data_IF_171861032574
#
_entry.id   IF_171861032574
#
_cell.length_a   1.000
_cell.length_b   1.000
_cell.length_c   1.000
_cell.angle_alpha   90.00
_cell.angle_beta   90.00
_cell.angle_gamma   90.00
#
_symmetry.space_group_name_H-M   'P 1'
#
loop_
_entity.id
_entity.type
_entity.pdbx_description
1 polymer ?
#
# COMPACT_ATOMS: atom_id res chain seq x y z
N UNK A 1 6.99 1.29 3.21
CA UNK A 1 8.58 1.88 3.09
C UNK A 1 9.35 0.32 4.16
N UNK A 2 10.30 0.09 3.70
CA UNK A 2 10.76 -1.30 4.38
C UNK A 2 11.74 -0.51 5.73
N UNK A 3 11.64 -1.25 6.89
CA UNK A 3 11.84 -1.07 8.37
C UNK A 3 13.30 -0.74 8.15
N UNK A 4 14.58 -1.25 7.86
CA UNK A 4 15.68 -0.68 7.71
C UNK A 4 16.31 0.30 6.96
N UNK A 5 15.73 0.75 6.02
CA UNK A 5 15.74 1.98 5.45
C UNK A 5 15.17 3.12 5.78
N UNK A 6 13.96 2.86 6.65
CA UNK A 6 12.79 3.57 6.98
C UNK A 6 12.81 5.68 6.63
N UNK A 7 14.31 5.55 7.61
CA UNK A 7 14.56 6.93 7.27
C UNK A 7 15.14 8.24 6.85
N UNK A 8 15.56 7.43 5.56
CA UNK A 8 15.76 8.03 4.33
C UNK A 8 14.90 7.75 3.47
N UNK A 9 14.28 6.68 3.56
CA UNK A 9 12.73 6.64 2.50
C UNK A 9 11.69 7.66 3.06
N UNK A 10 11.68 7.83 4.69
CA UNK A 10 10.74 9.23 4.70
C UNK A 10 11.28 10.70 3.76
N UNK A 11 12.23 10.60 3.88
CA UNK A 11 13.30 11.88 3.43
C UNK A 11 13.07 12.34 1.91
N UNK A 12 12.90 11.04 0.91
CA UNK A 12 12.51 11.00 -0.33
C UNK A 12 11.16 11.79 -0.66
N UNK A 13 9.87 11.46 0.48
CA UNK A 13 9.05 11.73 0.28
C UNK A 13 8.62 13.18 0.80
N UNK A 14 9.54 13.55 1.71
CA UNK A 14 9.02 15.59 2.30
C UNK A 14 8.59 16.33 1.45
N UNK A 15 8.95 16.26 -0.08
CA UNK A 15 8.22 17.14 -1.52
C UNK A 15 6.60 16.67 -1.05
N UNK A 16 6.36 15.50 -1.06
CA UNK A 16 4.55 15.32 -0.81
C UNK A 16 3.86 15.07 0.37
N UNK A 17 5.06 16.59 1.32
CA UNK A 17 4.12 16.69 2.58
C UNK A 17 4.21 15.52 3.65
N UNK A 18 4.87 14.71 3.36
CA UNK A 18 4.83 13.02 4.02
C UNK A 18 6.48 13.06 5.18
N UNK A 19 5.99 14.20 6.27
CA UNK A 19 6.97 14.03 7.35
C UNK A 19 7.10 13.49 8.09
N UNK A 20 7.74 12.73 9.21
CA UNK A 20 7.54 12.46 9.97
C UNK A 20 9.38 13.00 11.32
N UNK A 21 8.85 13.28 12.47
CA UNK A 21 9.69 13.81 13.11
C UNK A 21 10.61 12.99 13.49
N UNK A 22 11.91 13.29 13.99
CA UNK A 22 13.06 12.76 14.27
C UNK A 22 12.96 11.48 15.16
N UNK A 23 11.95 11.71 16.76
CA UNK A 23 11.70 11.23 17.66
C UNK A 23 10.51 9.84 17.20
N UNK A 24 9.65 10.26 15.98
CA UNK A 24 8.42 9.46 15.30
C UNK A 24 9.46 8.31 14.75
N UNK A 25 10.48 8.73 13.64
CA UNK A 25 11.41 7.61 13.18
C UNK A 25 11.84 7.02 14.17
N UNK A 26 12.35 7.57 15.45
CA UNK A 26 13.48 6.66 16.04
C UNK A 26 12.24 5.46 16.79
N UNK A 27 11.27 6.28 17.16
CA UNK A 27 10.26 5.39 17.80
C UNK A 27 9.38 4.24 17.46
N UNK A 28 9.68 4.22 16.10
CA UNK A 28 9.42 3.22 14.92
C UNK A 28 10.29 2.43 14.64
N UNK A 29 11.04 2.97 14.26
CA UNK A 29 11.98 1.72 14.48
C UNK A 29 12.49 0.63 15.68
N UNK A 30 12.51 1.62 16.58
CA UNK A 30 12.40 0.62 17.99
C UNK A 30 11.22 -0.41 17.84
N UNK A 31 10.09 0.46 17.84
CA UNK A 31 8.92 -0.73 17.39
C UNK A 31 8.51 -1.30 16.69
N UNK A 32 8.91 -1.33 15.63
CA UNK A 32 8.67 -2.40 14.49
C UNK A 32 9.94 -3.61 14.53
N UNK A 33 10.98 -2.94 14.91
CA UNK A 33 12.09 -4.60 15.49
C UNK A 33 10.92 -4.91 16.20
N UNK A 34 10.97 -4.55 17.28
CA UNK A 34 10.33 -5.70 18.57
C UNK A 34 9.45 -6.16 17.79
N UNK A 35 8.18 -5.55 17.15
CA UNK A 35 7.28 -6.89 15.76
C UNK A 35 8.09 -7.35 15.18
N UNK A 36 8.71 -7.05 14.59
CA UNK A 36 9.35 -8.16 13.28
C UNK A 36 10.08 -9.28 14.60
N UNK A 37 10.68 -9.18 15.74
CA UNK A 37 11.05 -10.26 16.61
C UNK A 37 9.56 -11.20 17.68
N UNK A 38 9.01 -9.96 18.05
CA UNK A 38 7.54 -11.15 18.57
C UNK A 38 7.04 -11.81 16.95
N UNK A 39 6.60 -11.60 16.62
CA UNK A 39 5.70 -11.98 15.38
C UNK A 39 6.86 -13.12 14.12
N UNK A 40 7.91 -13.12 14.44
CA UNK A 40 9.15 -14.12 13.86
C UNK A 40 9.09 -13.58 12.27
N UNK A 41 8.57 -12.47 11.68
CA UNK A 41 8.79 -11.59 10.29
C UNK A 41 10.07 -11.72 10.15
N UNK A 42 10.00 -11.89 8.62
CA UNK A 42 11.14 -11.85 7.82
C UNK A 42 11.54 -10.28 7.65
N UNK A 43 9.84 -9.44 7.02
CA UNK A 43 10.51 -8.21 6.32
C UNK A 43 9.02 -7.46 7.05
N UNK A 44 9.00 -6.24 7.78
CA UNK A 44 8.40 -5.22 8.20
C UNK A 44 8.02 -4.13 7.62
N UNK A 45 7.11 -3.77 6.53
CA UNK A 45 7.06 -2.50 6.30
C UNK A 45 6.09 -1.35 6.28
N UNK A 46 6.43 -0.19 7.15
CA UNK A 46 6.01 0.74 7.14
C UNK A 46 4.32 1.14 6.00
N UNK A 47 3.11 0.87 6.59
CA UNK A 47 2.39 1.13 5.31
C UNK A 47 1.77 2.94 5.62
N UNK A 48 1.81 3.41 6.21
CA UNK A 48 1.30 4.77 6.49
C UNK A 48 0.69 5.46 8.10
N UNK A 49 -0.03 6.02 7.90
CA UNK A 49 -0.38 7.01 8.99
C UNK A 49 -2.31 7.41 8.59
N UNK A 50 -2.95 6.95 8.56
CA UNK A 50 -4.57 7.32 8.88
C UNK A 50 -4.56 8.43 9.69
N UNK A 51 -5.33 9.16 9.16
CA UNK A 51 -5.42 10.96 9.98
C UNK A 51 -7.12 10.77 10.57
N UNK A 52 -7.06 10.66 11.83
CA UNK A 52 -8.44 10.79 12.99
C UNK A 52 -8.64 11.61 13.41
N UNK A 53 -10.06 12.09 14.00
CA UNK A 53 -10.32 13.26 14.41
C UNK A 53 -9.94 13.40 16.01
N UNK A 54 -9.52 12.28 17.08
CA UNK A 54 -8.88 12.36 18.17
C UNK A 54 -7.73 11.47 18.26
N UNK A 55 -7.21 10.68 17.53
CA UNK A 55 -5.68 10.22 17.45
C UNK A 55 -5.70 9.32 15.76
N UNK A 56 -4.21 9.24 15.49
CA UNK A 56 -4.16 8.92 14.20
C UNK A 56 -3.84 7.43 14.32
N UNK A 57 -4.24 6.65 13.91
CA UNK A 57 -3.86 5.09 13.42
C UNK A 57 -2.51 5.21 12.29
N UNK A 58 -1.54 4.61 13.01
CA UNK A 58 -0.21 3.97 11.96
C UNK A 58 -0.40 2.87 11.49
N UNK A 59 -0.06 2.51 10.75
CA UNK A 59 -0.50 1.00 9.90
C UNK A 59 1.39 1.15 9.57
N UNK A 60 1.41 -0.63 10.06
CA UNK A 60 2.70 -1.32 9.34
C UNK A 60 2.22 -2.95 8.97
N UNK A 61 3.03 -3.40 7.53
CA UNK A 61 2.81 -4.84 7.71
C UNK A 61 3.90 -5.68 7.97
N UNK A 62 3.88 -7.01 8.00
CA UNK A 62 4.76 -7.47 8.28
C UNK A 62 4.34 -8.80 7.53
N UNK A 63 5.66 -9.49 6.66
CA UNK A 63 5.79 -10.57 5.65
C UNK A 63 6.87 -11.46 6.22
N UNK A 64 6.45 -12.26 5.93
CA UNK A 64 6.81 -14.24 6.49
C UNK A 64 7.71 -14.42 5.50
N UNK A 65 7.26 -15.17 4.85
CA UNK A 65 7.85 -15.89 3.28
C UNK A 65 7.70 -15.13 2.04
N UNK A 66 6.05 -15.55 1.47
CA UNK A 66 5.62 -14.63 0.57
C UNK A 66 5.37 -12.93 0.73
N UNK A 67 5.76 -12.20 -0.03
CA UNK A 67 6.08 -10.55 -0.06
C UNK A 67 4.42 -10.18 -0.80
N UNK A 68 3.87 -10.96 -1.02
CA UNK A 68 2.13 -10.93 -1.42
C UNK A 68 1.43 -11.21 -0.97
N UNK A 69 1.54 -12.43 -0.56
CA UNK A 69 0.39 -13.18 0.53
C UNK A 69 0.68 -13.33 1.92
N UNK A 70 -0.25 -13.78 2.48
CA UNK A 70 -0.49 -13.93 3.72
C UNK A 70 0.40 -12.53 4.96
N UNK A 71 0.17 -11.26 4.14
CA UNK A 71 0.82 -10.18 4.81
C UNK A 71 -0.11 -9.98 6.51
N UNK A 72 0.37 -9.90 7.48
CA UNK A 72 -0.24 -9.41 8.69
C UNK A 72 -0.14 -8.20 8.95
N UNK A 73 -1.32 -7.40 9.05
CA UNK A 73 -1.30 -5.97 9.20
C UNK A 73 -1.35 -5.63 10.75
N UNK A 74 -0.53 -4.19 11.05
CA UNK A 74 -0.63 -4.04 12.66
C UNK A 74 -1.04 -2.69 11.85
N UNK A 75 -1.99 -2.22 13.46
CA UNK A 75 -2.16 -1.15 13.96
C UNK A 75 -1.51 -0.45 15.23
N UNK A 76 -1.03 0.64 15.09
CA UNK A 76 -0.87 1.52 16.34
C UNK A 76 -1.05 3.20 16.85
N UNK A 77 -1.53 3.25 17.78
CA UNK A 77 -1.79 4.65 18.11
C UNK A 77 -0.73 5.73 18.70
N UNK A 78 0.10 5.22 18.82
CA UNK A 78 1.29 5.77 20.40
C UNK A 78 2.36 5.54 20.07
N UNK A 79 2.63 4.95 18.66
CA UNK A 79 4.09 4.82 17.40
C UNK A 79 4.62 3.59 18.30
N UNK A 80 4.42 2.84 19.59
CA UNK A 80 4.98 1.54 20.70
C UNK A 80 4.51 0.22 20.19
N UNK A 81 3.06 0.69 21.05
CA UNK A 81 2.54 -0.66 20.73
C UNK A 81 1.74 -1.28 19.51
N UNK A 82 2.04 -1.88 19.41
CA UNK A 82 1.44 -2.68 17.56
C UNK A 82 0.62 -3.86 18.58
N UNK A 83 -0.73 -3.33 17.85
CA UNK A 83 -1.79 -4.30 17.62
C UNK A 83 -1.94 -5.68 16.16
N UNK A 84 -2.17 -6.72 16.45
CA UNK A 84 -2.25 -7.58 15.33
C UNK A 84 -4.12 -7.13 14.37
N UNK A 85 -4.40 -6.81 13.34
CA UNK A 85 -5.64 -6.28 12.92
C UNK A 85 -5.92 -8.03 12.12
N UNK A 86 -6.77 -8.64 12.21
CA UNK A 86 -7.64 -9.81 11.74
C UNK A 86 -7.81 -9.52 10.30
N UNK A 87 -7.70 -10.55 9.29
CA UNK A 87 -7.16 -10.54 8.22
C UNK A 87 -9.19 -10.27 7.53
N UNK A 88 -9.34 -9.40 6.59
CA UNK A 88 -10.37 -8.89 5.67
C UNK A 88 -10.93 -10.01 4.90
N UNK A 89 -11.94 -10.65 5.10
CA UNK A 89 -12.68 -11.08 4.01
C UNK A 89 -12.64 -10.37 2.63
N UNK A 90 -13.38 -11.06 1.37
CA UNK A 90 -13.53 -10.12 0.25
C UNK A 90 -14.93 -9.52 0.42
N UNK A 91 -16.20 -9.88 1.03
CA UNK A 91 -17.14 -9.50 1.68
C UNK A 91 -17.28 -8.43 2.77
N UNK A 92 -16.04 -8.47 3.57
CA UNK A 92 -15.94 -7.18 4.48
C UNK A 92 -14.94 -6.18 3.07
N UNK A 93 -14.38 -6.03 2.40
CA UNK A 93 -14.16 -5.00 1.91
C UNK A 93 -14.83 -4.77 0.58
N UNK A 94 -15.87 -5.71 0.41
CA UNK A 94 -16.86 -4.71 -0.60
C UNK A 94 -17.85 -3.64 -0.24
N UNK A 95 -18.19 -4.10 1.38
CA UNK A 95 -19.41 -3.78 2.15
C UNK A 95 -18.06 -2.09 2.45
N UNK A 96 -17.12 -2.19 2.50
CA UNK A 96 -16.86 -0.93 2.80
C UNK A 96 -17.16 0.56 2.17
N UNK A 97 -17.25 0.38 0.82
CA UNK A 97 -18.47 1.26 -0.02
C UNK A 97 -19.50 2.25 0.68
N UNK A 98 -19.90 1.42 1.98
CA UNK A 98 -21.18 2.13 2.22
C UNK A 98 -20.91 2.96 3.75
N UNK A 99 -19.82 2.63 4.68
CA UNK A 99 -19.73 3.18 5.19
C UNK A 99 -18.49 4.41 5.29
N UNK A 100 -19.11 5.66 4.92
CA UNK A 100 -18.61 7.26 5.01
C UNK A 100 -18.51 7.50 6.31
N UNK A 101 -17.65 7.90 6.92
CA UNK A 101 -17.10 8.26 7.97
C UNK A 101 -15.13 8.16 8.16
N UNK A 102 -15.36 9.73 8.69
CA UNK A 102 -13.51 9.97 9.21
C UNK A 102 -13.14 9.23 10.38
N UNK A 103 -12.08 8.62 10.40
CA UNK A 103 -11.17 8.24 11.79
C UNK A 103 -11.50 8.55 13.01
N UNK A 104 -12.58 8.12 13.80
CA UNK A 104 -12.40 8.57 15.46
C UNK A 104 -11.47 8.84 16.36
N UNK A 105 -10.33 7.90 15.59
CA UNK A 105 -9.18 7.74 16.88
C UNK A 105 -9.58 6.92 17.95
N UNK A 106 -10.75 6.14 18.33
CA UNK A 106 -10.77 5.09 18.84
C UNK A 106 -11.13 3.56 18.27
N UNK A 107 -10.14 2.70 18.56
CA UNK A 107 -10.73 1.46 18.09
C UNK A 107 -12.09 0.91 18.51
N UNK A 108 -12.61 1.33 19.41
CA UNK A 108 -13.93 1.06 20.03
C UNK A 108 -14.71 1.56 19.24
N UNK A 109 -14.80 2.73 18.97
CA UNK A 109 -16.06 3.34 18.27
C UNK A 109 -16.73 2.40 17.21
N UNK A 110 -18.24 2.45 16.96
CA UNK A 110 -18.68 1.72 15.91
C UNK A 110 -19.13 2.95 14.68
N UNK A 111 -19.24 2.54 13.39
CA UNK A 111 -19.29 3.60 12.61
C UNK A 111 -21.18 2.48 12.15
N UNK A 112 -21.53 4.07 12.02
CA UNK A 112 -23.50 3.50 12.01
C UNK A 112 -23.35 3.79 10.26
N UNK A 113 -23.54 2.37 9.10
CA UNK A 113 -23.91 2.25 8.16
C UNK A 113 -25.12 2.97 8.19
N UNK A 114 -25.12 3.98 7.43
CA UNK A 114 -26.26 5.01 7.01
C UNK A 114 -26.79 3.78 5.93
N UNK A 115 -27.92 3.30 6.42
CA UNK A 115 -29.07 2.73 5.58
C UNK A 115 -29.13 0.99 5.18
N UNK A 116 -28.58 0.74 6.18
CA UNK A 116 -29.08 -0.86 6.47
C UNK A 116 -29.03 -1.40 7.81
N UNK A 117 -30.43 -0.53 8.57
CA UNK A 117 -31.53 -1.10 9.40
C UNK A 117 -31.76 -2.62 8.52
N UNK A 118 -31.55 -3.65 8.42
CA UNK A 118 -31.90 -5.05 8.28
C UNK A 118 -31.25 -5.71 7.25
N UNK A 119 -30.38 -6.68 7.60
CA UNK A 119 -30.64 -8.27 6.67
C UNK A 119 -29.18 -8.29 7.45
N UNK A 120 -28.92 -9.44 8.23
CA UNK A 120 -27.56 -10.16 8.72
C UNK A 120 -27.43 -9.64 10.32
N UNK A 121 -27.58 -10.55 11.39
CA UNK A 121 -27.14 -10.53 12.68
C UNK A 121 -25.85 -10.89 12.96
N UNK A 122 -24.98 -10.16 12.58
CA UNK A 122 -23.24 -10.06 12.28
C UNK A 122 -22.88 -8.65 12.90
N UNK A 123 -23.01 -8.25 14.15
CA UNK A 123 -22.41 -7.06 14.47
C UNK A 123 -21.14 -6.92 13.73
N UNK A 124 -20.49 -5.88 13.16
CA UNK A 124 -19.28 -5.82 12.35
C UNK A 124 -18.25 -5.52 14.06
N UNK A 125 -17.64 -6.51 13.63
CA UNK A 125 -16.33 -6.22 14.83
C UNK A 125 -15.30 -5.21 14.55
N UNK A 126 -15.25 -4.60 15.62
CA UNK A 126 -14.34 -2.64 15.29
C UNK A 126 -13.06 -2.51 14.56
N UNK A 127 -12.28 -3.35 14.67
CA UNK A 127 -11.26 -3.64 13.94
C UNK A 127 -11.10 -3.98 12.60
N UNK A 128 -12.30 -4.55 12.11
CA UNK A 128 -12.62 -4.76 11.17
C UNK A 128 -12.92 -3.23 9.82
N UNK A 129 -13.14 -2.16 10.56
CA UNK A 129 -12.85 -0.74 9.24
C UNK A 129 -12.10 -0.91 8.83
N UNK A 130 -10.62 -0.48 9.77
CA UNK A 130 -9.65 -0.30 9.67
C UNK A 130 -9.09 -1.06 8.63
N UNK A 131 -8.89 -2.57 8.56
CA UNK A 131 -8.06 -3.68 7.80
C UNK A 131 -8.95 -3.29 6.14
N UNK A 132 -10.11 -3.10 6.54
CA UNK A 132 -11.23 -3.48 5.21
C UNK A 132 -10.60 -1.78 4.58
N UNK A 133 -10.67 -0.91 4.86
CA UNK A 133 -10.07 -0.17 4.11
C UNK A 133 -8.58 0.39 3.90
N UNK A 134 -7.27 -0.20 4.62
CA UNK A 134 -6.27 -0.81 4.42
C UNK A 134 -6.29 -1.64 3.16
N UNK A 135 -7.16 -2.55 3.01
CA UNK A 135 -7.33 -3.88 2.05
C UNK A 135 -7.56 -3.11 0.93
N UNK A 136 -8.43 -2.45 0.85
CA UNK A 136 -8.64 -2.11 0.02
C UNK A 136 -7.90 -0.87 -1.15
N UNK A 137 -7.55 -0.07 -0.08
CA UNK A 137 -6.27 1.08 -0.28
C UNK A 137 -5.18 -0.20 -1.08
N UNK A 138 -4.58 -1.14 -0.60
CA UNK A 138 -3.74 -1.78 -1.09
C UNK A 138 -3.81 -2.30 -2.68
N UNK A 139 -5.07 -2.76 -2.67
CA UNK A 139 -5.58 -3.39 -4.25
C UNK A 139 -5.97 -2.31 -4.81
N UNK A 140 -6.30 -0.79 -4.42
CA UNK A 140 -5.97 0.12 -5.17
C UNK A 140 -5.00 0.71 -5.69
N UNK A 141 -3.60 1.31 -4.86
CA UNK A 141 -2.93 1.82 -5.28
C UNK A 141 -1.37 1.76 -4.90
N UNK A 142 -1.42 -0.18 -4.24
CA UNK A 142 0.26 -0.40 -3.46
C UNK A 142 0.80 -0.80 -5.50
N UNK A 143 1.89 -0.13 -5.46
CA UNK A 143 2.94 0.32 -7.11
C UNK A 143 3.95 -0.67 -6.15
N UNK A 144 4.99 -1.39 -7.44
CA UNK A 144 6.22 -1.52 -7.30
C UNK A 144 6.38 -0.98 -8.89
N UNK A 145 7.96 -0.98 -8.58
CA UNK A 145 8.92 -1.16 -9.70
C UNK A 145 8.39 -2.65 -10.79
N UNK A 146 8.34 -2.05 -11.97
CA UNK A 146 8.74 -3.57 -12.77
C UNK A 146 9.96 -4.78 -12.19
N UNK A 147 10.12 -5.69 -12.20
CA UNK A 147 11.38 -6.97 -11.89
C UNK A 147 12.04 -6.42 -10.59
N UNK A 148 11.40 -5.30 -9.48
CA UNK A 148 11.58 -5.53 -8.17
C UNK A 148 11.20 -6.47 -7.45
N UNK A 149 10.10 -7.63 -7.85
CA UNK A 149 9.87 -9.14 -7.25
C UNK A 149 9.63 -9.83 -8.33
N UNK A 150 10.23 -10.90 -8.21
CA UNK A 150 9.90 -12.14 -9.10
C UNK A 150 8.83 -13.43 -8.44
N UNK A 151 8.57 -14.22 -9.65
CA UNK A 151 7.26 -15.36 -9.08
C UNK A 151 8.06 -16.00 -9.85
N UNK A 152 8.59 -16.95 -8.75
CA UNK A 152 9.69 -17.87 -9.18
C UNK A 152 9.03 -19.47 -9.51
N UNK A 153 9.11 -20.42 -10.39
CA UNK A 153 8.24 -21.52 -10.71
C UNK A 153 7.63 -21.87 -10.10
N UNK A 154 9.58 -22.26 -9.09
CA UNK A 154 9.35 -23.84 -8.55
C UNK A 154 9.02 -23.67 -6.93
N UNK A 155 8.86 -22.23 -6.59
CA UNK A 155 8.57 -22.28 -5.13
C UNK A 155 7.55 -21.03 -5.37
N UNK A 156 6.13 -21.63 -4.97
CA UNK A 156 5.16 -21.03 -5.29
C UNK A 156 4.86 -19.35 -4.56
N UNK A 157 5.99 -18.99 -3.79
CA UNK A 157 5.65 -17.38 -3.54
C UNK A 157 6.86 -16.93 -4.46
N UNK A 158 6.36 -15.64 -3.94
CA UNK A 158 6.82 -13.78 -4.43
C UNK A 158 7.91 -13.73 -3.95
N UNK A 159 9.38 -13.39 -4.16
CA UNK A 159 10.48 -12.68 -3.46
C UNK A 159 10.89 -11.68 -4.38
N UNK A 160 11.45 -10.99 -3.25
CA UNK A 160 12.70 -10.00 -3.92
C UNK A 160 13.28 -10.70 -4.79
N UNK A 161 13.50 -9.67 -5.99
CA UNK A 161 14.54 -9.71 -6.80
C UNK A 161 15.57 -8.99 -6.22
N UNK A 162 17.14 -9.56 -5.82
CA UNK A 162 18.12 -9.59 -5.77
C UNK A 162 19.04 -9.09 -7.12
N UNK A 163 18.76 -9.08 -7.99
CA UNK A 163 19.31 -8.53 -9.40
C UNK A 163 18.63 -7.51 -9.93
N UNK A 164 17.66 -6.78 -9.09
CA UNK A 164 17.05 -5.76 -9.71
C UNK A 164 17.98 -4.20 -9.37
N UNK A 165 18.27 -4.24 -10.42
CA UNK A 165 19.30 -2.65 -10.34
C UNK A 165 18.43 -0.99 -10.44
N UNK A 166 17.31 -1.70 -10.54
CA UNK A 166 16.33 0.05 -10.19
C UNK A 166 16.58 -0.08 -11.81
N UNK A 167 14.71 0.37 -12.43
CA UNK A 167 14.64 1.32 -13.48
C UNK A 167 15.41 2.20 -13.66
N UNK A 168 15.67 2.60 -15.52
CA UNK A 168 16.34 3.32 -15.87
C UNK A 168 15.97 4.56 -15.98
N UNK A 169 16.52 5.82 -15.93
CA UNK A 169 15.54 7.08 -15.96
C UNK A 169 14.39 7.75 -17.12
N UNK A 170 15.12 6.92 -18.36
CA UNK A 170 13.77 7.30 -19.35
C UNK A 170 12.35 5.94 -18.96
N UNK A 171 12.74 4.96 -18.05
CA UNK A 171 11.43 4.29 -17.74
C UNK A 171 11.20 4.66 -16.77
N UNK A 172 11.47 5.44 -15.64
CA UNK A 172 11.06 5.66 -14.37
C UNK A 172 10.11 6.15 -14.83
N UNK A 173 10.17 7.37 -15.35
CA UNK A 173 8.90 8.60 -15.96
C UNK A 173 7.75 7.42 -16.35
N UNK A 174 7.70 6.73 -16.75
CA UNK A 174 6.28 6.07 -17.37
C UNK A 174 5.65 5.00 -16.75
N UNK A 175 4.31 5.81 -16.58
CA UNK A 175 3.75 4.30 -15.69
C UNK A 175 3.57 2.88 -15.83
N UNK A 176 4.21 2.57 -17.09
CA UNK A 176 4.03 1.25 -17.68
C UNK A 176 5.40 0.48 -17.08
N UNK A 177 5.71 0.98 -15.88
CA UNK A 177 7.16 0.71 -15.62
C UNK A 177 7.14 0.10 -14.43
N UNK A 178 5.50 0.40 -13.82
CA UNK A 178 5.58 -0.29 -12.61
C UNK A 178 3.75 -0.74 -12.64
N UNK A 179 3.77 -1.66 -11.66
CA UNK A 179 3.05 -2.57 -11.29
C UNK A 179 2.35 -3.09 -9.90
N UNK A 180 0.63 -3.32 -9.82
CA UNK A 180 0.08 -3.09 -8.66
C UNK A 180 0.64 -3.99 -8.16
N UNK A 181 1.06 -4.00 -6.75
CA UNK A 181 1.42 -5.29 -5.71
C UNK A 181 0.34 -5.76 -4.90
N UNK A 182 -0.43 -6.30 -5.85
CA UNK A 182 -2.03 -7.41 -5.98
C UNK A 182 -2.20 -8.22 -6.75
N UNK A 183 -2.87 -9.22 -6.38
CA UNK A 183 -3.50 -10.34 -7.05
C UNK A 183 -3.79 -9.41 -8.23
N UNK A 184 -3.39 -10.46 -9.78
CA UNK A 184 -3.48 -9.63 -10.87
C UNK A 184 -5.39 -9.78 -11.15
N UNK A 185 -6.13 -8.57 -11.89
CA UNK A 185 -7.33 -9.02 -12.61
C UNK A 185 -7.36 -9.12 -13.90
N UNK A 186 -6.99 -7.71 -14.20
CA UNK A 186 -6.48 -7.60 -15.93
C UNK A 186 -5.72 -8.07 -16.83
N UNK A 187 -4.29 -8.63 -16.02
CA UNK A 187 -4.09 -10.10 -16.39
C UNK A 187 -4.48 -11.45 -17.24
N UNK A 188 -5.57 -11.59 -16.37
CA UNK A 188 -6.48 -12.54 -16.35
C UNK A 188 -6.65 -12.59 -17.68
N UNK A 189 -7.53 -11.10 -17.92
CA UNK A 189 -8.42 -10.99 -19.25
C UNK A 189 -7.20 -10.82 -20.53
N UNK A 190 -6.17 -10.47 -20.42
CA UNK A 190 -5.42 -10.51 -21.82
C UNK A 190 -5.53 -11.73 -22.88
N UNK A 191 -5.39 -11.35 -23.65
CA UNK A 191 -5.19 -12.50 -24.72
C UNK A 191 -4.33 -13.15 -24.86
N UNK A 192 -4.38 -14.54 -25.32
CA UNK A 192 -3.30 -15.33 -25.86
C UNK A 192 -1.91 -15.03 -26.41
N UNK A 193 -2.23 -13.74 -27.48
CA UNK A 193 -0.98 -13.36 -28.13
C UNK A 193 -0.16 -12.43 -27.37
N UNK A 194 -1.31 -11.27 -26.34
CA UNK A 194 -0.32 -10.83 -25.37
C UNK A 194 0.15 -10.97 -24.64
N UNK A 195 -0.42 -12.53 -23.54
CA UNK A 195 0.23 -13.12 -22.87
C UNK A 195 1.96 -13.27 -23.26
N UNK A 196 1.62 -13.88 -24.74
CA UNK A 196 3.27 -14.74 -24.83
C UNK A 196 4.14 -13.60 -25.36
N UNK A 197 3.97 -12.61 -25.30
CA UNK A 197 5.12 -11.18 -25.12
C UNK A 197 5.82 -11.00 -23.26
N UNK A 198 4.70 -11.77 -22.76
CA UNK A 198 5.20 -11.02 -21.35
C UNK A 198 5.72 -12.09 -20.73
N UNK A 199 7.05 -11.93 -19.86
CA UNK A 199 7.82 -12.66 -19.29
C UNK A 199 7.11 -12.98 -17.57
N UNK A 200 6.63 -14.48 -17.63
CA UNK A 200 5.53 -14.46 -16.53
C UNK A 200 6.86 -14.53 -15.56
N UNK A 201 8.04 -14.33 -15.12
CA UNK A 201 8.49 -14.43 -14.17
C UNK A 201 8.73 -12.69 -13.32
N UNK A 202 8.50 -11.71 -14.18
CA UNK A 202 8.30 -10.29 -13.74
C UNK A 202 7.06 -9.42 -14.18
N UNK A 203 6.12 -10.23 -14.89
CA UNK A 203 4.90 -9.65 -15.90
C UNK A 203 4.00 -10.14 -15.18
N UNK A 204 3.88 -10.75 -13.98
CA UNK A 204 2.88 -11.52 -13.20
C UNK A 204 1.68 -10.81 -12.73
N UNK A 205 1.68 -9.64 -12.75
CA UNK A 205 0.78 -8.64 -11.77
C UNK A 205 0.11 -7.56 -12.88
N UNK A 206 -0.62 -6.61 -12.78
CA UNK A 206 -1.31 -5.78 -13.77
C UNK A 206 -0.19 -4.59 -13.33
N UNK A 207 -0.30 -3.99 -14.75
CA UNK A 207 0.35 -2.53 -15.17
C UNK A 207 -0.53 -1.44 -14.40
N UNK A 208 -0.46 0.03 -14.20
CA UNK A 208 -0.30 0.98 -13.92
C UNK A 208 -1.13 1.59 -14.40
N UNK A 209 -0.12 1.60 -15.94
CA UNK A 209 -0.98 2.08 -17.39
C UNK A 209 -2.25 1.84 -17.39
N UNK A 210 -2.64 0.00 -17.24
CA UNK A 210 -3.73 -0.16 -18.32
C UNK A 210 -4.93 0.16 -16.99
N UNK A 211 -4.85 1.18 -16.26
CA UNK A 211 -6.13 1.40 -15.29
C UNK A 211 -7.33 2.02 -16.27
N UNK A 212 -8.61 1.68 -15.25
CA UNK A 212 -9.49 2.14 -16.03
C UNK A 212 -9.68 3.34 -16.07
N UNK A 213 -9.35 4.12 -14.75
CA UNK A 213 -9.52 5.72 -14.99
C UNK A 213 -8.14 6.65 -15.23
N UNK A 214 -8.13 6.48 -16.42
CA UNK A 214 -6.74 6.89 -17.15
C UNK A 214 -6.65 8.96 -16.33
N UNK A 215 -5.43 9.20 -16.11
CA UNK A 215 -5.28 10.76 -15.53
C UNK A 215 -4.90 10.09 -14.08
N UNK A 216 -5.66 9.01 -13.01
CA UNK A 216 -5.73 8.59 -11.85
C UNK A 216 -4.38 8.84 -11.05
N UNK A 217 -2.96 9.25 -11.73
CA UNK A 217 -1.73 9.47 -11.30
C UNK A 217 -1.07 10.40 -11.76
N UNK A 218 -0.35 10.94 -11.02
CA UNK A 218 0.27 11.85 -11.09
C UNK A 218 2.36 11.31 -11.18
N UNK A 219 3.03 11.36 -12.47
CA UNK A 219 4.07 11.01 -12.06
C UNK A 219 5.02 12.84 -12.51
N UNK A 220 6.35 12.60 -11.29
CA UNK A 220 7.01 13.93 -10.94
C UNK A 220 8.47 13.63 -11.03
N UNK A 221 9.36 14.31 -11.45
CA UNK A 221 10.53 14.09 -11.07
C UNK A 221 10.79 15.35 -9.93
N UNK A 222 11.82 14.76 -8.90
CA UNK A 222 11.78 15.74 -7.35
C UNK A 222 13.24 15.57 -7.40
N UNK A 223 14.04 16.80 -6.89
CA UNK A 223 15.33 16.92 -6.92
C UNK A 223 16.49 16.08 -7.76
N UNK A 224 15.83 16.28 -8.67
CA UNK A 224 16.74 16.41 -10.52
C UNK A 224 16.29 14.92 -10.81
N UNK A 225 16.43 13.39 -9.66
CA UNK A 225 16.73 12.24 -10.43
C UNK A 225 14.97 11.34 -9.95
N UNK A 226 15.01 11.77 -8.36
CA UNK A 226 13.78 10.97 -7.90
C UNK A 226 12.52 11.03 -8.75
N UNK A 227 12.07 9.41 -8.75
CA UNK A 227 10.86 9.93 -9.55
C UNK A 227 9.55 9.65 -8.38
N UNK A 228 8.72 10.68 -8.14
CA UNK A 228 7.33 10.53 -7.01
C UNK A 228 6.10 10.21 -8.16
N UNK A 229 5.40 9.32 -7.74
CA UNK A 229 3.93 9.28 -8.19
C UNK A 229 2.83 9.38 -7.22
N UNK A 230 2.36 9.83 -7.49
CA UNK A 230 1.15 10.38 -6.57
C UNK A 230 -0.61 9.65 -7.25
N UNK A 231 -1.11 9.00 -6.42
CA UNK A 231 -2.62 8.53 -6.91
C UNK A 231 -3.30 9.91 -6.32
N UNK A 232 -4.25 10.41 -7.38
CA UNK A 232 -5.51 11.01 -7.07
C UNK A 232 -6.43 10.69 -6.54
N UNK A 233 -6.56 9.64 -6.96
CA UNK A 233 -7.46 8.80 -6.56
C UNK A 233 -8.40 8.38 -5.30
N UNK A 234 -6.43 8.87 -4.36
CA UNK A 234 -6.15 8.42 -3.34
C UNK A 234 -5.06 9.30 -2.72
N UNK A 235 -5.93 10.28 -2.16
CA UNK A 235 -5.00 11.76 -2.09
C UNK A 235 -4.15 11.24 -0.75
N UNK A 236 -2.94 11.23 -0.47
CA UNK A 236 -1.84 11.05 0.53
C UNK A 236 -1.55 9.85 0.03
N UNK A 237 -1.64 8.67 -0.89
CA UNK A 237 -1.21 8.43 -1.01
C UNK A 237 0.17 8.57 -2.00
N UNK A 238 1.86 8.32 -1.76
CA UNK A 238 2.55 8.47 -2.37
C UNK A 238 3.89 7.37 -2.17
N UNK A 239 4.33 7.04 -3.86
CA UNK A 239 5.59 6.27 -3.83
C UNK A 239 6.64 6.73 -4.81
N UNK A 240 7.91 6.47 -4.16
CA UNK A 240 9.08 7.25 -4.69
C UNK A 240 9.52 5.98 -5.25
N UNK A 241 10.33 6.08 -6.26
CA UNK A 241 11.90 5.28 -7.07
C UNK A 241 13.21 6.06 -7.14
N UNK A 242 13.98 5.70 -6.68
CA UNK A 242 15.25 6.43 -7.05
C UNK A 242 15.75 5.37 -8.33
N UNK A 243 16.16 5.97 -9.49
CA UNK A 243 16.44 5.34 -11.03
C UNK A 243 17.73 4.85 -10.78
N UNK A 244 18.04 3.45 -11.57
CA UNK A 244 19.35 2.46 -11.40
C UNK A 244 19.81 2.23 -9.69
N UNK A 245 18.77 2.58 -8.89
CA UNK A 245 19.03 2.12 -8.04
C UNK A 245 17.63 0.87 -7.61
N UNK A 246 17.92 0.00 -6.73
CA UNK A 246 17.02 -0.34 -6.10
C UNK A 246 16.20 -0.31 -5.43
N UNK A 247 15.97 1.27 -4.66
CA UNK A 247 15.48 1.65 -3.60
C UNK A 247 14.26 2.48 -4.29
N UNK A 248 13.00 1.83 -3.92
CA UNK A 248 11.94 2.39 -3.80
C UNK A 248 11.21 2.24 -2.98
N UNK A 249 9.83 3.00 -2.33
CA UNK A 249 9.20 2.42 -1.47
C UNK A 249 7.75 3.83 -2.01
N UNK A 250 6.70 3.19 -0.44
CA UNK A 250 5.52 4.25 -0.58
C UNK A 250 5.25 4.29 0.57
N UNK A 251 4.28 5.42 1.02
CA UNK A 251 3.56 5.24 2.07
C UNK A 251 2.18 6.11 2.08
N UNK A 252 1.20 5.86 2.72
CA UNK A 252 0.31 6.72 2.85
C UNK A 252 0.47 7.89 3.85
N UNK A 253 -0.64 8.77 4.06
CA UNK A 253 -0.72 9.59 4.94
C UNK A 253 -1.82 10.46 4.50
N UNK A 254 -2.97 10.20 5.30
CA UNK A 254 -4.34 11.02 5.13
C UNK A 254 -5.42 10.37 5.20
N UNK A 255 -6.64 10.80 4.77
CA UNK A 255 -8.27 10.11 5.81
C UNK A 255 -8.66 8.77 5.30
N UNK A 256 -8.03 8.13 4.44
CA UNK A 256 -7.89 6.91 3.78
C UNK A 256 -9.68 7.04 3.22
N UNK A 257 -9.85 7.86 2.39
CA UNK A 257 -10.90 8.23 1.54
C UNK A 257 -10.86 8.38 0.01
N UNK A 258 -11.41 7.54 -0.54
CA UNK A 258 -11.16 7.83 -2.14
C UNK A 258 -12.44 8.72 -2.87
N UNK A 259 -11.02 9.87 -3.49
CA UNK A 259 -11.89 10.58 -4.11
C UNK A 259 -12.40 10.22 -5.67
N UNK A 260 -13.89 9.72 -4.76
CA UNK A 260 -15.14 9.25 -6.00
C UNK A 260 -15.63 10.30 -6.98
N UNK A 261 -15.37 11.67 -6.83
CA UNK A 261 -15.35 12.79 -7.56
C UNK A 261 -14.03 13.32 -8.48
N UNK A 262 -13.26 12.36 -8.47
CA UNK A 262 -12.19 12.52 -9.55
C UNK A 262 -12.38 12.45 -10.89
N UNK A 263 -13.39 11.58 -11.72
CA UNK A 263 -13.78 12.00 -13.05
C UNK A 263 -14.36 12.98 -13.39
N UNK A 264 -14.97 13.72 -12.10
CA UNK A 264 -15.61 14.71 -12.34
C UNK A 264 -14.64 16.13 -12.65
N UNK A 265 -13.37 15.83 -12.39
CA UNK A 265 -12.16 16.91 -11.86
C UNK A 265 -11.21 17.18 -12.78
N UNK A 266 -11.12 16.20 -14.10
CA UNK A 266 -10.28 16.52 -14.76
C UNK A 266 -10.88 16.62 -16.12
#
# INVERSE_FOLDING_TARGET
MDLDTLPQHVDYLSSSGLLLSPEQKAALQTSLELVRKQYRLRSVYLWGKILGLNADYLVAQGVEKDELYNRKTLYCLNYMDWKLLPPATDEMITNCSVIKGRFMGNPAYEYESGDVKKMTGGGVTKDSHSVRVTERHNKDVAIIPRGAFIKTPTEDYISINRVFKGLSHSEAGKLRSYLHFTEPKELKKKSLLERAELDMSIDFLDCVEDDILKGSWSVQYDRGALVVIRSLLWPGYSFFHVPNTSKFGSMYMGLAEKNIDFPFMV
#
